data_IF_984742933847
#
_entry.id   IF_984742933847
#
_cell.length_a   1.000
_cell.length_b   1.000
_cell.length_c   1.000
_cell.angle_alpha   90.00
_cell.angle_beta   90.00
_cell.angle_gamma   90.00
#
_symmetry.space_group_name_H-M   'P 1'
#
loop_
_entity.id
_entity.type
_entity.pdbx_description
1 polymer ?
#
# COMPACT_ATOMS: atom_id res chain seq x y z
N UNK A 1 7.37 10.64 2.14
CA UNK A 1 8.27 10.13 1.04
C UNK A 1 7.25 8.76 0.21
N UNK A 2 8.24 7.88 -0.42
CA UNK A 2 7.00 7.10 -1.70
C UNK A 2 7.87 5.91 -1.59
N UNK A 3 6.99 4.98 -1.44
CA UNK A 3 7.62 3.68 -1.52
C UNK A 3 7.02 3.12 -2.70
N UNK A 4 7.69 1.97 -3.65
CA UNK A 4 6.85 1.07 -4.51
C UNK A 4 7.58 -0.10 -4.38
N UNK A 5 5.86 -1.23 -4.25
CA UNK A 5 6.04 -2.81 -3.61
C UNK A 5 5.38 -3.26 -5.09
N UNK A 6 6.35 -4.43 -5.86
CA UNK A 6 5.99 -4.84 -6.90
C UNK A 6 4.93 -6.21 -6.24
N UNK A 7 3.76 -6.21 -6.44
CA UNK A 7 2.44 -7.22 -6.61
C UNK A 7 1.73 -7.76 -7.21
N UNK A 8 2.07 -7.30 -8.67
CA UNK A 8 1.27 -8.22 -9.41
C UNK A 8 -0.05 -7.77 -9.86
N UNK A 9 -0.82 -8.12 -10.88
CA UNK A 9 -2.09 -7.49 -11.31
C UNK A 9 -3.23 -7.73 -10.49
N UNK A 10 -3.28 -8.76 -9.12
CA UNK A 10 -4.43 -9.35 -8.45
C UNK A 10 -4.14 -9.27 -6.49
N UNK A 11 -2.74 -8.73 -6.21
CA UNK A 11 -2.37 -8.37 -5.36
C UNK A 11 -3.07 -8.82 -3.93
N UNK A 12 -3.01 -9.71 -2.73
CA UNK A 12 -4.23 -9.17 -1.47
C UNK A 12 -3.45 -7.94 -0.82
N UNK A 13 -4.38 -7.15 -0.53
CA UNK A 13 -3.71 -5.81 0.22
C UNK A 13 -4.76 -6.27 1.64
N UNK A 14 -3.63 -6.05 3.26
CA UNK A 14 -4.07 -6.04 4.40
C UNK A 14 -3.30 -4.94 4.70
N UNK A 15 -4.75 -4.35 4.76
CA UNK A 15 -4.39 -2.56 5.59
C UNK A 15 -4.99 -2.94 7.35
N UNK A 16 -3.82 -3.16 8.38
CA UNK A 16 -3.70 -3.28 9.17
C UNK A 16 -4.77 -2.39 10.47
N UNK A 17 -3.74 -1.05 10.24
CA UNK A 17 -4.12 0.03 11.16
C UNK A 17 -3.36 1.37 9.83
N UNK A 18 -4.40 2.58 9.88
CA UNK A 18 -4.29 3.49 9.62
C UNK A 18 -4.47 4.89 10.74
N UNK A 19 -3.44 5.63 11.10
CA UNK A 19 -3.55 6.74 12.40
C UNK A 19 -4.45 7.66 11.82
N UNK A 20 -4.25 8.36 10.47
CA UNK A 20 -5.14 9.07 10.07
C UNK A 20 -5.68 8.67 8.63
N UNK A 21 -5.78 9.62 7.50
CA UNK A 21 -6.94 9.24 6.72
C UNK A 21 -6.17 8.75 5.16
N UNK A 22 -6.64 7.86 4.77
CA UNK A 22 -6.53 6.66 3.96
C UNK A 22 -7.00 7.15 2.49
N UNK A 23 -6.10 7.27 1.44
CA UNK A 23 -6.51 7.45 0.30
C UNK A 23 -5.89 6.08 -0.80
N UNK A 24 -7.14 5.47 -1.59
CA UNK A 24 -6.48 4.63 -1.88
C UNK A 24 -7.63 4.59 -3.74
N UNK A 25 -6.74 4.62 -4.21
CA UNK A 25 -6.99 4.50 -6.08
C UNK A 25 -6.21 3.51 -6.87
N UNK A 26 -7.13 3.07 -7.43
CA UNK A 26 -6.92 2.28 -8.64
C UNK A 26 -6.19 2.29 -9.87
N UNK A 27 -5.04 2.19 -10.39
CA UNK A 27 -3.99 2.21 -11.40
C UNK A 27 -4.01 0.83 -12.39
N UNK A 28 -3.28 1.08 -13.97
CA UNK A 28 -2.87 -0.33 -14.54
C UNK A 28 -2.01 -0.96 -13.90
N UNK A 29 -1.05 -0.28 -13.44
CA UNK A 29 0.17 -1.22 -12.88
C UNK A 29 0.17 -1.82 -12.09
N UNK A 30 0.96 -2.73 -12.19
CA UNK A 30 1.02 -4.02 -11.37
C UNK A 30 1.90 -3.96 -10.03
N UNK A 31 2.63 -2.84 -9.47
CA UNK A 31 2.66 -2.66 -8.22
C UNK A 31 1.73 -1.58 -7.49
N UNK A 32 2.03 -1.58 -6.27
CA UNK A 32 1.61 -0.86 -5.42
C UNK A 32 2.25 0.47 -5.21
N UNK A 33 2.20 1.64 -5.10
CA UNK A 33 2.49 2.94 -4.98
C UNK A 33 2.21 3.54 -3.50
N UNK A 34 3.22 3.43 -2.47
CA UNK A 34 2.58 4.23 -1.43
C UNK A 34 3.78 5.61 -0.91
N UNK A 35 2.56 6.59 -0.45
CA UNK A 35 3.30 7.80 -0.08
C UNK A 35 2.38 7.99 1.41
N UNK A 36 3.51 7.99 2.10
CA UNK A 36 3.71 8.36 3.89
C UNK A 36 4.44 8.97 4.07
N UNK A 37 5.06 9.44 5.24
CA UNK A 37 6.59 9.88 5.96
C UNK A 37 7.22 8.04 6.40
N UNK A 38 8.56 8.37 6.68
CA UNK A 38 9.07 7.04 6.43
C UNK A 38 8.85 6.48 7.72
N UNK A 39 9.11 7.33 8.53
CA UNK A 39 9.04 6.86 10.57
C UNK A 39 7.85 6.24 10.80
N UNK A 40 6.55 6.45 10.24
CA UNK A 40 5.29 6.02 10.19
C UNK A 40 4.60 4.72 9.25
N UNK A 41 5.29 4.21 8.40
CA UNK A 41 5.24 3.37 7.41
C UNK A 41 5.57 2.31 7.68
N UNK A 42 4.65 0.90 7.43
CA UNK A 42 5.47 -0.22 7.92
C UNK A 42 4.41 -1.06 7.17
N UNK A 43 5.69 -1.70 5.77
CA UNK A 43 4.85 -2.70 4.87
C UNK A 43 6.43 -3.79 4.83
N UNK A 44 5.29 -5.26 4.99
CA UNK A 44 5.91 -6.31 4.57
C UNK A 44 5.37 -7.14 3.48
N UNK A 45 5.50 -8.09 2.67
CA UNK A 45 4.93 -9.01 2.02
C UNK A 45 5.55 -9.92 2.00
N UNK A 46 4.77 -11.04 1.80
CA UNK A 46 4.30 -12.69 1.66
C UNK A 46 3.79 -13.29 0.86
N UNK A 47 4.26 -13.40 0.10
CA UNK A 47 4.09 -13.78 -1.80
C UNK A 47 3.10 -12.95 -2.66
N UNK A 48 1.76 -13.21 -2.57
CA UNK A 48 1.24 -11.73 -3.22
C UNK A 48 0.33 -11.11 -2.15
N UNK A 49 0.42 -11.51 -0.73
CA UNK A 49 0.31 -10.81 0.52
C UNK A 49 0.69 -9.57 0.49
N UNK A 50 0.01 -8.44 0.99
CA UNK A 50 0.91 -7.18 1.07
C UNK A 50 0.53 -6.45 2.52
N UNK A 51 0.62 -6.77 3.40
CA UNK A 51 0.75 -5.78 4.75
C UNK A 51 0.88 -4.35 4.74
N UNK A 52 0.09 -3.91 4.83
CA UNK A 52 0.48 -2.51 5.26
C UNK A 52 -0.10 -1.69 6.81
N UNK A 53 0.58 -1.05 7.30
CA UNK A 53 0.29 -0.04 8.90
C UNK A 53 0.71 1.49 8.49
N UNK A 54 -0.32 2.47 8.99
CA UNK A 54 0.75 3.72 9.02
C UNK A 54 0.09 4.46 10.10
N UNK A 55 1.12 5.14 10.43
CA UNK A 55 0.71 5.94 12.07
C UNK A 55 0.16 7.26 11.85
N UNK A 56 0.00 7.53 10.51
CA UNK A 56 -0.27 8.64 10.07
C UNK A 56 -1.32 8.95 8.69
N UNK A 57 -1.47 9.56 7.92
CA UNK A 57 -1.75 9.57 6.96
C UNK A 57 -1.38 8.60 5.73
N UNK A 58 -1.96 8.06 4.80
CA UNK A 58 -1.68 7.13 3.69
C UNK A 58 -2.10 7.06 2.23
N UNK A 59 -1.57 7.55 1.22
CA UNK A 59 -1.72 7.66 0.30
C UNK A 59 -1.12 6.66 -0.70
N UNK A 60 -2.32 5.74 -1.66
CA UNK A 60 -1.99 4.75 -2.33
C UNK A 60 -2.66 4.61 -3.44
N UNK A 61 -1.67 4.06 -4.70
CA UNK A 61 -2.32 3.44 -6.18
C UNK A 61 -2.33 1.90 -5.77
N UNK A 62 -2.89 1.26 -6.03
CA UNK A 62 -2.91 -0.32 -5.81
C UNK A 62 -3.32 -0.86 -7.77
N UNK A 63 -2.92 -2.13 -7.94
CA UNK A 63 -3.62 -2.51 -8.99
C UNK A 63 -4.83 -2.67 -9.04
N UNK A 64 -5.81 -1.96 -10.55
CA UNK A 64 -7.16 -2.20 -10.44
C UNK A 64 -8.04 -3.64 -9.86
N UNK A 65 -7.42 -4.90 -9.61
CA UNK A 65 -7.79 -6.04 -9.74
C UNK A 65 -7.08 -6.48 -8.24
N UNK A 66 -6.19 -5.50 -7.78
CA UNK A 66 -6.34 -5.60 -6.46
C UNK A 66 -8.04 -5.81 -5.37
#
# INVERSE_FOLDING_TARGET
MSKTISAGRTPNIRIESIGGDLSLVGWEGGDILLKADDDELRVSQDGDQVTVSCDDDLSMRVPKGA
#
